data_IF_598180569559
#
_entry.id   IF_598180569559
#
_cell.length_a   1.000
_cell.length_b   1.000
_cell.length_c   1.000
_cell.angle_alpha   90.00
_cell.angle_beta   90.00
_cell.angle_gamma   90.00
#
_symmetry.space_group_name_H-M   'P 1'
#
loop_
_entity.id
_entity.type
_entity.pdbx_description
1 polymer ?
#
# COMPACT_ATOMS: atom_id res chain seq x y z
N UNK A 1 -10.55 -7.22 -0.11
CA UNK A 1 -12.25 -6.36 0.52
C UNK A 1 -12.46 -5.90 1.63
N UNK A 2 -13.39 -7.56 2.04
CA UNK A 2 -13.99 -8.02 3.72
C UNK A 2 -12.89 -7.66 4.74
N UNK A 3 -11.22 -8.02 4.31
CA UNK A 3 -10.49 -8.51 5.20
C UNK A 3 -9.90 -6.98 5.71
N UNK A 4 -9.94 -5.40 4.49
CA UNK A 4 -9.68 -4.45 5.25
C UNK A 4 -11.03 -3.51 5.80
N UNK A 5 -12.11 -3.89 5.56
CA UNK A 5 -13.11 -3.18 6.18
C UNK A 5 -12.93 -4.15 7.74
N UNK A 6 -12.98 -5.57 8.24
CA UNK A 6 -12.34 -5.39 8.89
C UNK A 6 -11.74 -4.74 10.19
N UNK A 7 -10.40 -4.81 9.55
CA UNK A 7 -9.21 -3.85 10.16
C UNK A 7 -9.61 -2.65 10.60
N UNK A 8 -10.20 -2.13 9.56
CA UNK A 8 -10.97 -1.01 9.73
C UNK A 8 -11.80 -0.47 11.08
N UNK A 9 -12.83 -1.85 11.68
CA UNK A 9 -13.63 -1.87 12.71
C UNK A 9 -13.09 -1.98 13.77
N UNK A 10 -11.90 -2.67 13.68
CA UNK A 10 -11.27 -3.35 14.89
C UNK A 10 -10.83 -2.33 15.50
N UNK A 11 -9.77 -1.43 14.67
CA UNK A 11 -8.75 -0.25 14.91
C UNK A 11 -9.99 0.89 15.32
N UNK A 12 -11.02 1.01 14.70
CA UNK A 12 -12.25 2.55 15.24
C UNK A 12 -12.84 1.56 16.78
N UNK A 13 -13.01 0.77 16.96
CA UNK A 13 -12.91 0.15 18.17
C UNK A 13 -11.30 0.21 19.67
N UNK A 14 -10.77 0.13 18.77
CA UNK A 14 -9.58 0.29 19.65
C UNK A 14 -9.19 2.13 19.84
N UNK A 15 -9.55 3.18 18.87
CA UNK A 15 -9.72 4.41 18.99
C UNK A 15 -10.77 4.63 19.81
N UNK A 16 -12.15 3.97 20.04
CA UNK A 16 -13.46 4.53 20.94
C UNK A 16 -13.04 4.19 22.05
N UNK A 17 -11.95 2.29 22.51
CA UNK A 17 -11.81 2.49 23.61
C UNK A 17 -10.80 3.74 24.41
N UNK A 18 -9.52 4.18 23.46
CA UNK A 18 -8.35 4.94 23.60
C UNK A 18 -9.67 6.32 24.30
N UNK A 19 -10.12 6.74 23.89
CA UNK A 19 -10.88 7.67 23.80
C UNK A 19 -11.33 8.20 25.31
N UNK A 20 -12.41 7.13 25.17
CA UNK A 20 -13.38 7.31 26.43
C UNK A 20 -12.27 6.90 27.66
N UNK A 21 -10.93 5.77 27.63
CA UNK A 21 -10.55 5.89 28.55
C UNK A 21 -9.34 7.33 29.10
N UNK A 22 -9.32 7.82 27.69
CA UNK A 22 -8.48 9.50 28.31
C UNK A 22 -9.18 10.08 29.04
N UNK A 23 -10.93 10.36 28.39
CA UNK A 23 -11.35 11.16 28.63
C UNK A 23 -12.67 10.95 30.34
N UNK A 24 -11.81 9.46 31.09
CA UNK A 24 -12.39 9.19 31.90
C UNK A 24 -14.51 9.22 31.85
N UNK A 25 -14.76 8.59 30.86
CA UNK A 25 -15.98 8.92 30.27
C UNK A 25 -16.98 7.73 30.88
N UNK A 26 -17.94 8.08 31.39
CA UNK A 26 -18.70 7.04 31.77
C UNK A 26 -19.42 6.16 30.75
N UNK A 27 -19.68 5.06 30.42
CA UNK A 27 -20.38 4.18 29.10
C UNK A 27 -21.60 4.42 28.96
N UNK A 28 -22.53 5.46 29.31
CA UNK A 28 -23.37 6.13 28.80
C UNK A 28 -23.22 6.83 27.70
N UNK A 29 -21.75 7.47 27.69
CA UNK A 29 -21.53 8.87 26.59
C UNK A 29 -21.43 7.86 25.28
N UNK A 30 -21.70 8.61 24.77
CA UNK A 30 -22.25 8.55 23.12
C UNK A 30 -20.94 8.91 22.38
N UNK A 31 -19.54 8.12 21.79
CA UNK A 31 -18.81 8.15 21.26
C UNK A 31 -18.55 8.77 20.44
N UNK A 32 -19.45 9.45 19.75
CA UNK A 32 -19.71 10.86 18.80
C UNK A 32 -19.51 12.14 19.45
N UNK A 33 -20.00 12.12 21.01
CA UNK A 33 -19.73 12.98 21.59
C UNK A 33 -18.26 13.40 22.13
N UNK A 34 -17.95 12.18 22.51
CA UNK A 34 -16.42 12.30 22.68
C UNK A 34 -15.18 12.72 21.72
N UNK A 35 -15.75 12.04 20.42
CA UNK A 35 -14.95 12.37 19.26
C UNK A 35 -15.47 14.08 19.01
N UNK A 36 -16.47 14.96 19.16
CA UNK A 36 -17.02 15.88 18.94
C UNK A 36 -15.85 16.60 19.86
N UNK A 37 -15.86 16.64 21.30
CA UNK A 37 -15.43 17.40 22.41
C UNK A 37 -13.69 17.12 22.55
N UNK A 38 -13.08 16.12 22.04
CA UNK A 38 -11.67 15.78 21.27
C UNK A 38 -11.32 16.37 20.58
N UNK A 39 -12.57 16.91 19.81
CA UNK A 39 -11.68 17.53 18.66
C UNK A 39 -11.14 16.50 17.33
N UNK A 40 -11.44 15.39 17.58
CA UNK A 40 -10.62 13.89 17.23
C UNK A 40 -11.83 13.13 16.16
N UNK A 41 -11.14 13.25 14.61
CA UNK A 41 -11.95 12.66 13.78
C UNK A 41 -11.73 10.62 13.37
N UNK A 42 -13.24 10.11 13.41
CA UNK A 42 -12.94 8.73 13.47
C UNK A 42 -11.86 8.03 12.45
N UNK A 43 -11.77 7.33 12.46
CA UNK A 43 -10.58 6.59 11.92
C UNK A 43 -11.37 5.76 10.51
N UNK A 44 -12.57 6.25 10.54
CA UNK A 44 -12.95 6.12 9.37
C UNK A 44 -12.89 7.18 8.39
N UNK A 45 -13.72 8.41 9.18
CA UNK A 45 -13.02 9.81 8.45
C UNK A 45 -12.05 9.88 8.20
N UNK A 46 -10.62 9.72 8.60
CA UNK A 46 -9.34 9.96 8.64
C UNK A 46 -8.98 8.65 7.49
N UNK A 47 -9.21 7.83 7.32
CA UNK A 47 -8.70 6.64 6.25
C UNK A 47 -9.14 7.35 4.92
N UNK A 48 -10.92 7.64 5.06
CA UNK A 48 -11.39 7.99 3.74
C UNK A 48 -10.57 9.68 3.27
N UNK A 49 -10.55 10.30 4.24
CA UNK A 49 -9.86 12.00 3.90
C UNK A 49 -8.23 11.59 3.43
N UNK A 50 -7.69 10.69 3.77
CA UNK A 50 -6.72 10.42 3.76
C UNK A 50 -6.29 9.43 2.29
N UNK A 51 -7.23 8.82 1.81
CA UNK A 51 -6.90 8.37 0.78
C UNK A 51 -7.47 9.29 -0.28
N UNK A 52 -8.70 9.78 -0.21
CA UNK A 52 -9.04 10.86 -1.39
C UNK A 52 -7.86 11.84 -1.49
N UNK A 53 -6.95 12.29 -0.38
CA UNK A 53 -5.75 13.39 -0.75
C UNK A 53 -4.47 12.73 -1.25
N UNK A 54 -4.59 11.36 -0.81
CA UNK A 54 -3.28 10.82 -1.84
C UNK A 54 -3.99 10.40 -3.37
N UNK A 55 -5.03 9.96 -3.78
CA UNK A 55 -5.60 10.22 -5.31
C UNK A 55 -5.58 11.89 -5.52
N UNK A 56 -5.54 12.56 -5.06
CA UNK A 56 -5.90 14.21 -5.13
C UNK A 56 -4.21 14.54 -6.02
N UNK A 57 -3.60 13.92 -4.86
CA UNK A 57 -1.60 14.25 -5.26
C UNK A 57 -1.53 13.41 -6.40
N UNK A 58 -2.21 12.15 -6.45
CA UNK A 58 -1.35 11.02 -7.86
C UNK A 58 -2.10 11.72 -8.94
N UNK A 59 -3.44 12.48 -8.38
CA UNK A 59 -3.45 12.97 -10.11
C UNK A 59 -3.60 14.55 -10.36
N UNK A 60 -2.67 15.33 -9.74
CA UNK A 60 -2.06 16.34 -10.22
C UNK A 60 -0.47 16.40 -9.84
N UNK A 61 0.25 14.92 -10.28
CA UNK A 61 1.31 14.61 -10.29
C UNK A 61 1.66 15.06 -11.91
N UNK A 62 3.11 15.49 -12.25
CA UNK A 62 3.19 15.56 -13.23
C UNK A 62 3.57 14.52 -14.44
N UNK A 63 4.32 13.45 -13.63
CA UNK A 63 4.65 12.35 -14.53
C UNK A 63 3.21 11.74 -14.84
N UNK A 64 2.79 11.39 -16.25
CA UNK A 64 1.72 10.68 -16.96
C UNK A 64 1.32 9.26 -16.52
N UNK A 65 2.57 8.40 -15.73
CA UNK A 65 2.47 7.04 -15.21
C UNK A 65 1.44 6.99 -14.21
N UNK A 66 1.60 8.24 -12.79
CA UNK A 66 1.40 7.79 -11.63
C UNK A 66 0.09 8.16 -12.29
N UNK A 67 -0.51 9.58 -13.19
CA UNK A 67 -1.84 9.65 -13.17
C UNK A 67 -3.06 8.32 -14.44
N UNK A 68 -2.19 7.60 -14.96
CA UNK A 68 -2.57 6.61 -15.16
C UNK A 68 -3.16 5.50 -14.37
N UNK A 69 -2.20 5.46 -13.15
CA UNK A 69 -2.53 4.27 -12.02
C UNK A 69 -3.91 4.66 -11.36
N UNK A 70 -4.43 5.68 -11.67
CA UNK A 70 -5.78 6.06 -10.51
C UNK A 70 -7.04 5.66 -11.60
N UNK A 71 -6.80 5.81 -12.98
CA UNK A 71 -7.56 5.15 -14.26
C UNK A 71 -7.63 3.12 -14.30
N UNK A 72 -6.66 2.96 -13.24
CA UNK A 72 -6.21 1.62 -13.85
C UNK A 72 -7.71 0.63 -12.86
N UNK A 73 -7.94 -0.24 -13.93
CA UNK A 73 -9.09 -1.34 -13.61
C UNK A 73 -8.39 -2.20 -13.39
N UNK A 74 -8.13 -3.13 -12.17
CA UNK A 74 -7.45 -4.50 -12.22
C UNK A 74 -8.13 -5.66 -13.04
N UNK A 75 -7.34 -6.42 -13.86
CA UNK A 75 -8.29 -7.52 -14.62
C UNK A 75 -8.83 -8.23 -13.53
N UNK A 76 -9.77 -9.29 -14.07
CA UNK A 76 -10.68 -10.06 -13.24
C UNK A 76 -9.53 -11.20 -12.35
N UNK A 77 -9.84 -11.14 -11.02
CA UNK A 77 -8.59 -12.31 -10.05
C UNK A 77 -8.82 -13.40 -10.95
N UNK A 78 -9.48 -14.10 -11.77
CA UNK A 78 -8.86 -15.66 -12.34
C UNK A 78 -7.67 -15.26 -13.07
N UNK A 79 -6.91 -14.26 -13.55
CA UNK A 79 -5.68 -14.49 -14.48
C UNK A 79 -4.74 -14.46 -13.09
N UNK A 80 -4.49 -14.11 -11.46
CA UNK A 80 -3.29 -14.23 -10.97
C UNK A 80 -2.19 -15.70 -12.03
N UNK A 81 -1.96 -15.48 -12.70
CA UNK A 81 -0.64 -16.37 -13.48
C UNK A 81 0.64 -15.50 -12.83
N UNK A 82 0.61 -16.26 -11.97
CA UNK A 82 2.13 -16.43 -10.90
C UNK A 82 2.80 -15.83 -12.04
N UNK A 83 3.64 -14.62 -12.31
CA UNK A 83 4.44 -14.10 -13.65
C UNK A 83 5.35 -15.71 -13.50
N UNK A 84 5.63 -15.91 -14.53
CA UNK A 84 6.10 -17.24 -14.80
C UNK A 84 7.90 -16.32 -14.78
N UNK A 85 8.60 -16.63 -14.05
CA UNK A 85 9.91 -16.09 -13.89
C UNK A 85 10.44 -16.52 -14.72
N UNK A 86 10.60 -16.01 -15.90
CA UNK A 86 11.35 -16.34 -17.71
C UNK A 86 12.47 -16.62 -16.87
N UNK A 87 12.96 -17.96 -16.74
CA UNK A 87 13.98 -18.40 -17.23
C UNK A 87 14.93 -17.77 -18.86
N UNK A 88 15.63 -16.71 -18.75
CA UNK A 88 15.96 -16.11 -20.02
C UNK A 88 16.62 -17.26 -20.84
N UNK A 89 15.48 -17.48 -21.56
CA UNK A 89 16.04 -18.56 -23.01
C UNK A 89 16.55 -17.54 -24.34
N UNK A 90 16.36 -16.59 -23.63
CA UNK A 90 16.90 -15.09 -25.14
C UNK A 90 18.47 -15.85 -25.19
N UNK A 91 18.63 -15.76 -26.40
CA UNK A 91 20.15 -15.95 -26.53
C UNK A 91 21.10 -15.01 -26.13
N UNK A 92 22.48 -14.91 -25.75
CA UNK A 92 22.92 -13.68 -25.11
C UNK A 92 22.64 -12.89 -26.07
N UNK A 93 22.90 -11.61 -25.59
CA UNK A 93 23.35 -10.16 -25.95
C UNK A 93 24.87 -10.08 -25.92
N UNK A 94 25.27 -8.89 -26.48
CA UNK A 94 26.19 -8.29 -26.43
C UNK A 94 27.01 -8.18 -25.01
N UNK A 95 26.01 -7.67 -24.63
CA UNK A 95 26.23 -6.97 -22.79
C UNK A 95 25.93 -8.18 -21.81
N UNK A 96 25.65 -9.22 -22.36
CA UNK A 96 25.68 -10.63 -21.27
C UNK A 96 27.03 -11.36 -21.75
N UNK A 97 27.51 -11.43 -23.06
CA UNK A 97 28.50 -11.81 -23.34
C UNK A 97 29.71 -11.38 -22.69
N UNK A 98 30.13 -9.90 -22.80
CA UNK A 98 30.84 -9.40 -22.36
C UNK A 98 31.33 -9.66 -21.07
N UNK A 99 29.99 -9.32 -19.65
CA UNK A 99 29.49 -9.92 -18.63
C UNK A 99 30.00 -11.20 -17.99
N UNK A 100 29.86 -12.14 -18.91
CA UNK A 100 30.17 -13.43 -18.62
C UNK A 100 31.87 -13.15 -18.56
N UNK A 101 32.41 -12.85 -19.62
CA UNK A 101 33.80 -12.62 -20.06
C UNK A 101 34.56 -12.22 -18.45
N UNK A 102 33.76 -11.36 -18.00
CA UNK A 102 34.20 -10.45 -16.78
C UNK A 102 34.55 -11.05 -15.92
N UNK A 103 33.38 -12.55 -15.19
CA UNK A 103 33.13 -12.95 -14.38
C UNK A 103 34.37 -14.06 -14.48
N UNK A 104 34.52 -14.73 -15.78
CA UNK A 104 35.35 -15.81 -16.17
C UNK A 104 36.87 -15.53 -15.68
N UNK A 105 37.01 -14.60 -15.64
CA UNK A 105 38.48 -13.52 -16.04
C UNK A 105 38.37 -13.71 -14.47
N UNK A 106 37.37 -13.00 -13.34
CA UNK A 106 37.74 -13.08 -11.89
C UNK A 106 37.71 -14.04 -11.34
N UNK A 107 37.21 -15.46 -11.83
CA UNK A 107 37.45 -16.60 -11.23
C UNK A 107 38.50 -17.15 -11.55
N UNK A 108 39.06 -16.71 -12.36
CA UNK A 108 40.64 -16.88 -12.66
C UNK A 108 41.97 -16.15 -12.09
N UNK A 109 41.58 -15.24 -11.93
CA UNK A 109 41.75 -14.25 -10.75
C UNK A 109 42.23 -14.80 -9.06
N UNK A 110 41.11 -15.76 -8.80
CA UNK A 110 40.86 -16.29 -7.47
C UNK A 110 41.73 -17.39 -7.30
N UNK A 111 42.21 -18.07 -8.00
CA UNK A 111 43.02 -19.39 -7.98
C UNK A 111 44.42 -19.19 -8.30
#
# INVERSE_FOLDING_TARGET
>A
MLSLIYLLYELQVVQNKFCRKAADAPRYVKNSVLHRDLELPTISKFMKNASEHFFDIVNSHPSPLLVSVVSYEPPPSQYFWRRTRNILLDPPNDFTVEIEKVIEVNKMVID
#
